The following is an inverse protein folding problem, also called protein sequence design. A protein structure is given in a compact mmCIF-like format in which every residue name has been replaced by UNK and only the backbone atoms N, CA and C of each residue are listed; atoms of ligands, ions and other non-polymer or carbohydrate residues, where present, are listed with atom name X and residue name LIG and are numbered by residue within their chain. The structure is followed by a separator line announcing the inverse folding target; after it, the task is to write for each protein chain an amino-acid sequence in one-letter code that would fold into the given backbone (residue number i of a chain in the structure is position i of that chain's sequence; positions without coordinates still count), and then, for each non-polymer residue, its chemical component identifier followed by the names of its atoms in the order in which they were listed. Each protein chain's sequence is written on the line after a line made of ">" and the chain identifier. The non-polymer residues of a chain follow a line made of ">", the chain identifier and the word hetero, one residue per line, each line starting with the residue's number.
data_IF_403385692770
#
_entry.id   IF_403385692770
#
_cell.length_a   1.000
_cell.length_b   1.000
_cell.length_c   1.000
_cell.angle_alpha   90.00
_cell.angle_beta   90.00
_cell.angle_gamma   90.00
#
_symmetry.space_group_name_H-M   'P 1'
#
loop_
_entity.id
_entity.type
_entity.pdbx_description
1 polymer ?
#
# COMPACT_ATOMS: atom_id res chain seq x y z
N UNK A 1 -19.40 -31.35 -3.63
CA UNK A 1 -17.88 -31.29 -3.54
C UNK A 1 -17.37 -30.70 -2.21
N UNK A 2 -16.45 -31.45 -1.27
CA UNK A 2 -16.50 -30.58 0.06
C UNK A 2 -15.43 -29.38 -0.40
N UNK A 3 -16.47 -28.07 0.25
CA UNK A 3 -16.32 -26.87 0.75
C UNK A 3 -14.38 -27.01 0.58
N UNK A 4 -13.89 -26.82 0.87
CA UNK A 4 -12.35 -26.78 1.15
C UNK A 4 -11.90 -25.94 2.22
N UNK A 5 -11.67 -25.90 3.42
CA UNK A 5 -12.09 -24.88 4.47
C UNK A 5 -11.16 -23.88 3.97
N UNK A 6 -11.90 -22.59 3.95
CA UNK A 6 -10.66 -21.65 3.67
C UNK A 6 -9.72 -20.88 4.51
N UNK A 7 -8.72 -21.48 4.82
CA UNK A 7 -7.57 -21.49 5.32
C UNK A 7 -6.59 -20.11 5.36
N UNK A 8 -5.64 -19.93 6.40
CA UNK A 8 -4.73 -18.61 6.29
C UNK A 8 -3.43 -19.16 5.04
N UNK A 9 -3.40 -20.97 5.38
CA UNK A 9 -2.04 -21.38 4.19
C UNK A 9 -2.42 -21.38 3.01
N UNK A 10 -3.69 -20.56 2.05
CA UNK A 10 -4.08 -20.22 0.95
C UNK A 10 -3.04 -19.18 0.47
N UNK A 11 -2.44 -18.35 1.43
CA UNK A 11 -0.92 -17.20 1.00
C UNK A 11 0.03 -17.82 0.67
N UNK A 12 0.05 -19.32 1.43
CA UNK A 12 1.66 -19.44 0.72
C UNK A 12 1.66 -19.85 -0.76
N UNK A 13 2.81 -20.68 -1.14
CA UNK A 13 4.00 -20.00 -0.25
C UNK A 13 4.25 -18.63 -0.66
N UNK A 14 4.85 -18.12 1.40
CA UNK A 14 5.20 -16.77 1.39
C UNK A 14 6.38 -16.08 0.81
N UNK A 15 7.09 -17.27 1.25
CA UNK A 15 8.89 -16.53 1.01
C UNK A 15 9.30 -17.69 0.38
N UNK A 16 10.27 -17.66 -0.33
CA UNK A 16 11.40 -18.72 -1.12
C UNK A 16 11.95 -19.39 -0.30
N UNK A 17 12.28 -20.59 0.09
CA UNK A 17 13.26 -21.27 0.35
C UNK A 17 14.56 -21.33 -0.18
N UNK A 18 14.49 -21.55 -1.37
CA UNK A 18 15.76 -21.04 -1.84
C UNK A 18 15.32 -19.90 -3.04
N UNK A 19 16.56 -18.66 -2.81
CA UNK A 19 16.42 -17.31 -3.30
C UNK A 19 17.56 -17.99 -5.10
N UNK A 20 16.84 -17.85 -5.84
CA UNK A 20 17.34 -18.16 -7.21
C UNK A 20 18.97 -17.24 -7.04
N UNK A 21 19.65 -17.37 -7.93
CA UNK A 21 20.67 -16.98 -8.48
C UNK A 21 20.67 -15.13 -8.81
N UNK A 22 19.61 -15.26 -9.87
CA UNK A 22 19.72 -13.93 -11.11
C UNK A 22 19.02 -13.23 -9.62
N UNK A 23 17.65 -13.28 -8.60
CA UNK A 23 17.07 -12.66 -7.69
C UNK A 23 18.27 -11.97 -6.44
N UNK A 24 19.11 -13.11 -6.33
CA UNK A 24 20.10 -12.55 -5.31
C UNK A 24 21.48 -11.31 -5.79
N UNK A 25 21.33 -11.78 -7.42
CA UNK A 25 22.89 -10.48 -7.85
C UNK A 25 22.00 -9.39 -8.12
N UNK A 26 20.24 -9.55 -8.41
CA UNK A 26 19.43 -8.22 -8.55
C UNK A 26 19.78 -7.83 -7.27
N UNK A 27 19.21 -8.10 -6.26
CA UNK A 27 19.22 -7.76 -5.22
C UNK A 27 20.71 -6.98 -4.44
N UNK A 28 21.90 -7.70 -4.97
CA UNK A 28 22.99 -7.43 -4.55
C UNK A 28 23.53 -5.80 -5.31
N UNK A 29 22.95 -5.66 -6.75
CA UNK A 29 23.09 -4.87 -7.14
C UNK A 29 22.27 -3.52 -7.41
N UNK A 30 21.13 -3.90 -6.89
CA UNK A 30 20.31 -2.79 -6.42
C UNK A 30 20.70 -1.91 -5.10
N UNK A 31 20.89 -3.10 -4.11
CA UNK A 31 21.89 -2.32 -2.83
C UNK A 31 22.93 -1.47 -3.04
N UNK A 32 23.81 -2.18 -3.72
CA UNK A 32 25.18 -0.90 -4.50
C UNK A 32 24.72 0.30 -5.15
N UNK A 33 23.93 0.09 -5.72
CA UNK A 33 22.98 1.51 -6.62
C UNK A 33 22.29 2.35 -5.58
N UNK A 34 21.57 1.89 -4.72
CA UNK A 34 21.05 2.70 -3.95
C UNK A 34 22.27 3.57 -2.67
N UNK A 35 23.11 2.67 -2.68
CA UNK A 35 24.11 3.58 -1.23
C UNK A 35 25.32 4.44 -1.89
N UNK A 36 25.24 3.57 -3.63
CA UNK A 36 26.41 4.99 -4.06
C UNK A 36 25.71 6.25 -4.46
N UNK A 37 23.83 6.01 -4.77
CA UNK A 37 23.13 7.12 -4.88
C UNK A 37 23.72 8.10 -3.36
N UNK A 38 23.39 7.35 -2.71
CA UNK A 38 22.97 8.19 -1.12
C UNK A 38 24.19 8.63 -0.80
N UNK A 39 25.49 8.12 -1.02
CA UNK A 39 27.06 8.65 -0.94
C UNK A 39 27.58 10.11 -1.42
N UNK A 40 26.96 9.94 -2.51
CA UNK A 40 27.48 10.86 -3.58
C UNK A 40 26.65 12.28 -3.61
N UNK A 41 25.22 12.47 -3.00
CA UNK A 41 24.34 13.65 -2.74
C UNK A 41 24.65 14.48 -1.74
N UNK A 42 24.36 15.78 -1.35
CA UNK A 42 24.29 16.57 -0.34
C UNK A 42 23.25 16.10 0.55
N UNK A 43 23.00 16.27 1.27
CA UNK A 43 21.53 16.22 2.28
C UNK A 43 20.71 16.72 1.69
N UNK A 44 20.94 18.13 1.58
CA UNK A 44 19.68 18.86 0.84
C UNK A 44 19.21 18.61 -0.48
N UNK A 45 20.37 17.68 -1.23
CA UNK A 45 19.63 17.48 -2.88
C UNK A 45 18.94 16.31 -2.79
N UNK A 46 19.63 15.05 -1.74
CA UNK A 46 18.81 14.00 -1.49
C UNK A 46 17.48 14.31 -1.30
N UNK A 47 16.72 15.33 -0.01
CA UNK A 47 15.55 15.67 0.23
C UNK A 47 15.08 16.28 -0.73
N UNK A 48 16.21 17.58 -1.73
CA UNK A 48 14.60 17.30 -2.77
C UNK A 48 14.33 16.28 -4.11
N UNK A 49 14.86 15.57 -4.27
CA UNK A 49 15.03 14.26 -4.85
C UNK A 49 13.99 13.48 -3.89
N UNK A 50 13.92 13.47 -2.97
CA UNK A 50 12.98 12.72 -2.09
C UNK A 50 11.80 13.54 -2.72
N UNK A 51 11.30 15.01 -2.62
CA UNK A 51 10.36 15.27 -2.80
C UNK A 51 9.46 15.27 -4.40
N UNK A 52 10.65 14.97 -5.27
CA UNK A 52 10.17 14.79 -6.76
C UNK A 52 9.78 13.16 -6.68
N UNK A 53 10.50 12.40 -6.05
CA UNK A 53 10.30 10.65 -5.85
C UNK A 53 8.91 10.86 -5.42
N UNK A 54 8.33 11.44 -4.32
CA UNK A 54 7.27 11.23 -3.74
C UNK A 54 6.01 11.68 -5.03
N UNK A 55 5.95 12.48 -5.62
CA UNK A 55 5.44 13.41 -6.57
C UNK A 55 5.09 11.92 -8.29
N UNK A 56 6.05 11.25 -8.64
CA UNK A 56 5.98 10.36 -9.49
C UNK A 56 5.74 9.04 -8.99
N UNK A 57 5.83 9.15 -7.40
CA UNK A 57 5.25 7.48 -6.94
C UNK A 57 3.59 8.00 -6.82
N UNK A 58 3.46 9.15 -6.65
CA UNK A 58 1.58 9.46 -6.56
C UNK A 58 0.77 9.46 -8.11
N UNK A 59 1.90 10.15 -8.85
CA UNK A 59 1.57 9.84 -10.14
C UNK A 59 0.96 8.39 -11.07
N UNK A 60 1.97 8.05 -10.57
CA UNK A 60 1.54 6.37 -10.78
C UNK A 60 1.24 5.58 -10.12
N UNK A 61 0.69 5.57 -9.12
CA UNK A 61 0.25 4.93 -8.01
C UNK A 61 -1.50 5.39 -8.83
N UNK A 62 -1.92 6.47 -8.56
CA UNK A 62 -3.21 7.14 -9.28
C UNK A 62 -3.27 6.91 -10.72
N UNK A 63 -2.41 6.64 -11.72
CA UNK A 63 -2.80 6.32 -12.82
C UNK A 63 -3.07 4.57 -13.28
N UNK A 64 -2.08 3.79 -12.09
CA UNK A 64 -2.90 2.28 -12.03
C UNK A 64 -4.23 2.52 -11.72
N UNK A 65 -4.58 3.01 -10.32
CA UNK A 65 -6.45 3.35 -10.15
C UNK A 65 -6.99 4.10 -11.35
N UNK A 66 -6.34 4.66 -12.46
CA UNK A 66 -7.14 4.61 -13.66
C UNK A 66 -7.45 6.50 -13.82
N UNK A 67 -6.66 6.96 -12.55
CA UNK A 67 -6.87 8.11 -12.40
C UNK A 67 -5.98 9.34 -12.95
N UNK A 68 -7.06 10.40 -14.10
CA UNK A 68 -5.86 11.40 -14.92
C UNK A 68 -5.76 12.58 -14.08
N UNK A 69 -4.87 12.28 -13.19
CA UNK A 69 -3.96 13.06 -12.32
C UNK A 69 -2.49 13.62 -13.19
N UNK A 70 -2.27 15.03 -13.53
CA UNK A 70 -1.00 14.67 -14.07
C UNK A 70 -0.29 15.43 -12.69
N UNK A 71 1.27 15.59 -13.35
CA UNK A 71 1.95 16.18 -12.23
C UNK A 71 1.67 17.73 -11.88
N UNK A 72 1.44 18.11 -12.77
CA UNK A 72 1.08 19.75 -12.55
C UNK A 72 -0.23 19.55 -11.36
N UNK A 73 -1.26 18.77 -11.52
CA UNK A 73 -2.45 18.74 -10.92
C UNK A 73 -2.20 18.55 -9.61
N UNK A 74 -1.08 17.38 -9.46
CA UNK A 74 -0.65 17.30 -7.87
C UNK A 74 0.52 18.54 -7.34
N UNK A 75 1.30 18.99 -8.37
CA UNK A 75 1.52 20.35 -7.53
C UNK A 75 0.82 21.62 -7.05
N UNK A 76 -0.63 21.75 -8.33
CA UNK A 76 -1.47 22.91 -7.51
C UNK A 76 -1.79 22.21 -6.48
N UNK A 77 -2.12 21.09 -6.08
CA UNK A 77 -2.95 20.86 -5.21
C UNK A 77 -2.36 20.62 -3.72
N UNK A 78 -0.68 20.72 -3.72
CA UNK A 78 0.21 20.60 -3.26
C UNK A 78 0.26 21.87 -2.28
N UNK A 79 0.18 22.88 -3.73
CA UNK A 79 -0.29 24.65 -3.16
C UNK A 79 -1.60 25.07 -2.52
N UNK A 80 -2.21 24.24 -2.54
CA UNK A 80 -3.62 24.12 -2.04
C UNK A 80 -4.73 25.22 -3.15
N UNK A 81 -3.80 25.27 -4.51
CA UNK A 81 -5.19 25.66 -5.44
C UNK A 81 -6.27 24.48 -5.61
N UNK A 82 -6.96 25.16 -5.39
CA UNK A 82 -8.25 24.37 -5.48
C UNK A 82 -8.98 24.19 -7.41
N UNK A 83 -8.99 22.61 -7.85
CA UNK A 83 -9.95 23.10 -9.10
C UNK A 83 -11.28 23.45 -8.70
N UNK A 84 -12.07 23.98 -9.61
CA UNK A 84 -13.51 24.36 -9.70
C UNK A 84 -14.58 23.29 -10.01
N UNK A 85 -14.06 22.09 -10.51
CA UNK A 85 -14.25 20.91 -10.47
C UNK A 85 -14.55 19.82 -9.96
N UNK A 86 -15.58 19.47 -8.88
CA UNK A 86 -15.52 18.52 -8.01
C UNK A 86 -14.37 17.31 -7.74
N UNK A 87 -14.88 16.67 -8.80
CA UNK A 87 -14.22 15.45 -9.22
C UNK A 87 -12.48 15.82 -9.48
N UNK A 88 -12.31 16.61 -10.06
CA UNK A 88 -10.98 16.85 -10.40
C UNK A 88 -10.28 17.71 -8.24
N UNK A 89 -11.23 18.22 -7.90
CA UNK A 89 -10.92 18.41 -6.11
C UNK A 89 -10.87 17.25 -5.43
N UNK A 90 -11.43 16.62 -5.66
CA UNK A 90 -11.98 15.17 -5.27
C UNK A 90 -10.13 14.15 -5.47
N UNK A 91 -9.92 14.43 -6.87
CA UNK A 91 -8.32 13.63 -7.07
C UNK A 91 -7.44 14.40 -6.22
N UNK A 92 -7.24 15.83 -6.21
CA UNK A 92 -6.48 16.91 -5.29
C UNK A 92 -6.33 16.51 -4.18
N UNK A 93 -7.38 16.13 -3.21
CA UNK A 93 -7.46 15.89 -2.04
C UNK A 93 -6.68 14.19 -1.94
N UNK A 94 -6.75 13.51 -2.29
CA UNK A 94 -6.29 12.22 -2.54
C UNK A 94 -4.80 12.18 -2.79
N UNK A 95 -4.40 13.07 -4.08
CA UNK A 95 -2.99 13.14 -3.97
C UNK A 95 -2.72 13.75 -3.05
N UNK A 96 -2.72 15.06 -2.33
CA UNK A 96 -2.02 15.56 -1.22
C UNK A 96 -2.02 14.81 0.24
N UNK A 97 -3.34 14.10 0.23
CA UNK A 97 -2.88 12.77 0.98
C UNK A 97 -1.95 11.77 0.79
N UNK A 98 -1.71 11.45 -0.70
CA UNK A 98 -0.37 10.44 -0.52
C UNK A 98 1.08 10.59 -0.61
N UNK A 99 0.88 12.17 -0.69
CA UNK A 99 2.42 13.05 -0.29
C UNK A 99 2.71 13.53 0.97
N UNK A 100 1.68 13.60 1.79
CA UNK A 100 1.49 13.78 3.34
C UNK A 100 1.67 11.73 4.47
N UNK A 101 1.07 11.07 3.26
CA UNK A 101 1.27 9.48 4.12
C UNK A 101 2.55 8.97 3.57
N UNK A 102 3.27 9.27 2.45
CA UNK A 102 4.51 9.03 2.40
C UNK A 102 5.69 9.69 3.08
N UNK A 103 5.29 11.36 3.47
CA UNK A 103 5.93 11.89 4.24
C UNK A 103 5.84 11.43 5.72
N UNK A 104 5.10 11.07 5.80
CA UNK A 104 4.67 10.46 7.63
C UNK A 104 5.18 9.51 8.13
N UNK A 105 5.56 8.26 6.76
CA UNK A 105 6.31 7.12 7.06
C UNK A 105 7.52 7.24 6.65
N UNK A 106 8.44 7.98 5.91
CA UNK A 106 9.61 8.62 5.90
C UNK A 106 10.38 9.33 7.33
N UNK A 107 9.82 10.04 7.69
CA UNK A 107 9.80 10.82 8.98
C UNK A 107 9.65 10.19 10.27
N UNK A 108 8.56 8.99 10.30
CA UNK A 108 9.02 8.18 11.56
C UNK A 108 9.71 6.82 11.17
N UNK A 109 10.35 6.63 10.33
CA UNK A 109 11.57 5.66 10.09
C UNK A 109 13.17 6.45 10.29
N UNK A 110 12.84 7.62 9.89
CA UNK A 110 13.95 8.81 10.27
C UNK A 110 13.94 8.62 11.99
N UNK A 111 13.26 8.99 12.21
CA UNK A 111 12.63 8.94 14.57
C UNK A 111 13.26 7.83 14.55
N UNK A 112 13.26 6.30 14.21
CA UNK A 112 12.73 5.03 14.41
C UNK A 112 11.81 4.83 15.17
N UNK A 113 10.53 5.65 15.27
CA UNK A 113 9.07 5.31 15.58
C UNK A 113 8.41 4.76 14.48
N UNK A 114 8.90 3.91 13.57
CA UNK A 114 8.13 3.70 12.22
C UNK A 114 7.67 1.69 13.07
N UNK A 115 6.09 1.87 13.32
CA UNK A 115 6.09 0.54 13.92
C UNK A 115 6.21 -1.21 12.61
N UNK A 116 6.46 -1.96 13.17
CA UNK A 116 6.31 -3.24 12.28
C UNK A 116 5.21 -2.92 10.79
N UNK A 117 5.81 -3.05 9.77
CA UNK A 117 5.11 -2.28 8.21
C UNK A 117 3.70 -3.44 8.40
N UNK A 118 4.83 -4.93 8.22
CA UNK A 118 3.66 -6.38 8.09
C UNK A 118 2.53 -6.28 9.00
N UNK A 119 2.46 -5.43 10.06
CA UNK A 119 1.25 -5.75 11.51
C UNK A 119 0.12 -5.45 11.04
N UNK A 120 -0.57 -5.62 11.36
CA UNK A 120 -2.72 -5.49 11.02
C UNK A 120 -2.48 -4.59 11.49
N UNK A 121 -2.09 -3.72 12.57
CA UNK A 121 -2.17 -2.66 13.10
C UNK A 121 -1.13 -1.65 12.18
N UNK A 122 -0.35 -1.95 11.34
CA UNK A 122 0.17 -0.35 11.42
C UNK A 122 -0.61 -0.67 9.70
N UNK A 123 -1.02 -1.59 9.36
CA UNK A 123 -2.11 -1.49 7.73
C UNK A 123 -3.53 -1.02 7.98
N UNK A 124 -4.15 -1.40 9.14
CA UNK A 124 -5.28 -0.34 9.37
C UNK A 124 -4.66 1.07 9.50
N UNK A 125 -3.78 1.15 10.22
CA UNK A 125 -3.49 2.99 10.35
C UNK A 125 -2.70 3.83 9.35
N UNK A 126 -2.39 2.82 7.86
CA UNK A 126 -1.82 3.18 6.94
C UNK A 126 -3.06 3.81 6.19
N UNK A 127 -4.26 2.30 6.03
CA UNK A 127 -5.31 2.62 5.62
C UNK A 127 -6.34 4.27 6.06
N UNK A 128 -6.45 3.95 7.65
CA UNK A 128 -7.05 4.82 8.30
C UNK A 128 -6.24 6.61 7.93
N UNK A 129 -4.71 6.52 7.76
CA UNK A 129 -3.87 7.79 7.38
C UNK A 129 -4.26 8.19 5.90
N UNK A 130 -4.95 7.03 5.20
CA UNK A 130 -4.70 7.99 4.04
C UNK A 130 -6.93 7.86 3.52
N UNK A 131 -7.93 7.81 3.91
CA UNK A 131 -9.10 8.20 4.08
C UNK A 131 -9.71 8.85 5.10
N UNK A 132 -8.73 9.21 5.84
CA UNK A 132 -9.55 10.22 6.95
C UNK A 132 -9.90 11.42 6.90
N UNK A 133 -9.42 11.87 5.66
CA UNK A 133 -9.55 13.03 5.36
C UNK A 133 -9.95 13.79 4.31
N UNK A 134 -10.87 12.21 3.67
CA UNK A 134 -10.98 11.77 1.99
C UNK A 134 -12.52 12.48 2.12
N UNK A 135 -13.19 13.15 0.79
CA UNK A 135 -14.38 13.84 0.47
C UNK A 135 -15.26 12.31 0.93
N UNK A 136 -16.64 12.85 1.78
CA UNK A 136 -17.40 11.36 1.76
C UNK A 136 -17.79 10.75 0.32
N UNK A 137 -17.81 11.58 -0.92
CA UNK A 137 -18.05 10.67 -2.09
C UNK A 137 -16.76 9.83 -2.42
N UNK A 138 -15.68 9.81 -1.57
CA UNK A 138 -14.84 8.80 -2.06
C UNK A 138 -14.77 7.65 -1.11
N UNK A 139 -15.83 7.68 -0.03
CA UNK A 139 -15.94 7.05 1.02
C UNK A 139 -17.09 5.74 0.75
N UNK A 140 -17.57 6.21 -0.31
CA UNK A 140 -18.52 5.30 -0.71
C UNK A 140 -18.21 3.74 -1.74
N UNK A 141 -17.95 2.60 -1.34
CA UNK A 141 -17.64 1.45 -2.43
C UNK A 141 -18.78 0.93 -2.64
N UNK A 142 -19.12 0.83 -4.07
CA UNK A 142 -20.42 0.36 -4.80
C UNK A 142 -19.89 -0.84 -5.82
N UNK A 143 -20.45 -2.04 -5.48
CA UNK A 143 -19.89 -3.39 -6.66
C UNK A 143 -20.72 -4.70 -5.63
N UNK A 144 -20.57 -5.63 -7.02
CA UNK A 144 -21.27 -6.94 -6.87
C UNK A 144 -22.84 -6.85 -6.46
N UNK A 145 -23.54 -5.61 -6.76
CA UNK A 145 -24.90 -5.04 -6.35
C UNK A 145 -25.26 -4.88 -5.18
N UNK A 146 -23.83 -3.82 -4.13
CA UNK A 146 -23.76 -3.96 -2.69
C UNK A 146 -23.22 -2.29 -3.24
N UNK A 147 -24.22 -1.25 -1.94
CA UNK A 147 -23.60 -0.19 -2.05
C UNK A 147 -23.02 0.31 -0.19
N UNK A 148 -22.38 0.82 0.07
CA UNK A 148 -22.03 0.68 1.70
C UNK A 148 -21.13 2.10 1.42
N UNK A 149 -20.60 2.15 3.16
CA UNK A 149 -19.78 3.74 3.17
C UNK A 149 -18.62 2.59 3.77
N UNK A 150 -17.65 2.94 3.70
CA UNK A 150 -16.52 2.27 4.08
C UNK A 150 -15.73 3.21 5.56
N UNK A 151 -15.67 1.96 6.41
CA UNK A 151 -14.88 3.23 7.63
C UNK A 151 -13.03 2.84 7.14
N UNK A 152 -12.38 4.29 7.44
CA UNK A 152 -10.71 3.88 7.25
C UNK A 152 -10.39 3.38 8.47
N UNK A 153 -9.68 2.77 8.24
CA UNK A 153 -8.52 1.78 8.66
C UNK A 153 -9.16 0.62 9.36
N UNK A 154 -10.63 0.08 8.63
CA UNK A 154 -11.31 -1.20 9.21
C UNK A 154 -11.20 -2.00 7.50
N UNK A 155 -11.03 -3.28 8.18
CA UNK A 155 -10.68 -4.59 7.16
C UNK A 155 -12.53 -5.13 7.06
N UNK A 156 -12.75 -5.82 5.85
CA UNK A 156 -13.90 -6.67 5.57
C UNK A 156 -14.66 -7.50 6.59
N UNK A 157 -15.48 -7.63 7.08
CA UNK A 157 -16.25 -7.98 8.26
C UNK A 157 -17.51 -8.60 7.56
N UNK A 158 -18.13 -7.74 6.62
CA UNK A 158 -19.24 -8.71 6.19
C UNK A 158 -19.82 -8.61 4.82
N UNK A 159 -20.52 -10.06 4.21
CA UNK A 159 -20.44 -10.47 3.05
C UNK A 159 -20.47 -9.56 2.31
N UNK A 160 -21.89 -8.39 2.23
CA UNK A 160 -21.50 -6.85 1.50
C UNK A 160 -20.52 -6.64 1.02
N UNK A 161 -19.11 -6.70 1.52
CA UNK A 161 -18.23 -6.14 1.38
C UNK A 161 -17.08 -7.29 0.34
N UNK A 162 -17.77 -8.89 0.13
CA UNK A 162 -16.62 -9.45 -0.30
C UNK A 162 -16.75 -8.83 -1.88
N UNK A 163 -15.85 -9.20 -2.58
CA UNK A 163 -15.18 -8.27 -4.03
C UNK A 163 -14.57 -9.47 -4.62
N UNK A 164 -14.74 -9.32 -6.11
CA UNK A 164 -14.36 -10.12 -7.30
C UNK A 164 -12.76 -9.61 -7.84
N UNK A 165 -11.89 -9.61 -7.56
CA UNK A 165 -10.68 -8.58 -8.28
C UNK A 165 -10.14 -9.53 -9.87
N UNK A 166 -10.89 -9.34 -10.81
CA UNK A 166 -10.83 -9.78 -11.92
C UNK A 166 -11.19 -11.11 -11.98
N UNK A 167 -10.43 -12.26 -11.81
CA UNK A 167 -10.50 -13.79 -11.75
C UNK A 167 -10.21 -14.13 -10.79
N UNK A 168 -9.84 -13.12 -9.33
CA UNK A 168 -9.36 -13.28 -8.28
C UNK A 168 -10.61 -13.24 -7.27
N UNK A 169 -10.67 -14.43 -6.31
CA UNK A 169 -11.78 -14.29 -5.55
C UNK A 169 -10.54 -14.80 -3.88
N UNK A 170 -10.54 -13.11 -3.29
CA UNK A 170 -10.20 -12.94 -2.17
C UNK A 170 -10.72 -13.94 -0.77
N UNK A 171 -10.02 -13.95 0.00
CA UNK A 171 -10.70 -14.30 1.70
C UNK A 171 -11.96 -13.80 1.72
N UNK A 172 -12.86 -14.58 2.32
CA UNK A 172 -14.14 -14.36 2.54
C UNK A 172 -13.84 -13.13 4.00
N UNK A 173 -14.72 -12.40 3.60
CA UNK A 173 -14.77 -11.42 4.93
C UNK A 173 -14.52 -11.40 6.42
N UNK A 174 -15.62 -12.77 6.71
CA UNK A 174 -15.06 -13.51 7.90
C UNK A 174 -13.76 -14.03 8.31
N UNK A 175 -12.73 -14.08 7.23
CA UNK A 175 -11.77 -14.57 7.77
C UNK A 175 -10.70 -13.81 7.21
N UNK A 176 -10.87 -12.69 6.79
CA UNK A 176 -9.57 -11.53 6.67
C UNK A 176 -9.05 -11.27 7.92
N UNK A 177 -9.19 -11.35 9.11
CA UNK A 177 -8.52 -11.07 10.18
C UNK A 177 -7.79 -12.57 10.51
N UNK A 178 -7.95 -13.72 10.05
CA UNK A 178 -6.88 -14.65 10.49
C UNK A 178 -6.17 -14.59 9.29
N UNK A 179 -6.50 -14.18 8.02
CA UNK A 179 -5.54 -14.02 6.92
C UNK A 179 -4.45 -13.70 7.53
N UNK A 180 -5.01 -11.79 7.91
CA UNK A 180 -3.84 -11.15 7.92
C UNK A 180 -2.84 -11.28 9.51
N UNK A 181 -3.38 -12.24 10.22
CA UNK A 181 -2.64 -12.64 11.85
C UNK A 181 -1.78 -13.56 11.04
N UNK A 182 -1.58 -14.33 10.17
CA UNK A 182 -1.07 -15.04 9.86
C UNK A 182 0.09 -14.24 8.70
N UNK A 183 -0.43 -13.33 8.01
CA UNK A 183 0.22 -12.40 6.75
C UNK A 183 1.47 -11.74 7.97
N UNK A 184 0.68 -10.87 8.69
CA UNK A 184 1.91 -10.66 9.65
C UNK A 184 3.19 -11.79 10.58
N UNK A 185 2.80 -12.75 10.83
CA UNK A 185 3.72 -13.63 11.20
C UNK A 185 4.67 -13.96 9.92
N UNK A 186 4.30 -14.07 9.09
CA UNK A 186 5.12 -14.44 7.94
C UNK A 186 5.53 -13.50 7.14
N UNK A 187 5.22 -12.45 7.17
CA UNK A 187 5.93 -10.86 7.20
C UNK A 187 6.63 -9.92 7.86
N UNK A 188 6.97 -10.06 9.29
CA UNK A 188 7.79 -9.54 10.51
C UNK A 188 9.21 -9.58 9.80
N UNK A 189 9.56 -7.92 9.88
CA UNK A 189 10.52 -7.97 9.19
C UNK A 189 11.64 -7.82 10.49
N UNK A 190 11.10 -7.22 11.63
CA UNK A 190 11.77 -7.44 12.42
C UNK A 190 12.87 -9.39 13.13
N UNK A 191 12.26 -10.27 12.29
CA UNK A 191 12.99 -11.76 12.25
C UNK A 191 13.66 -11.78 10.94
N UNK A 192 13.81 -10.49 9.76
CA UNK A 192 13.96 -10.62 9.13
C UNK A 192 15.65 -9.86 8.85
N UNK A 193 17.00 -10.66 8.39
CA UNK A 193 17.85 -9.33 7.48
C UNK A 193 17.88 -8.72 6.73
N UNK A 194 18.89 -7.69 6.27
CA UNK A 194 18.21 -6.80 5.16
C UNK A 194 18.08 -7.18 3.63
N UNK A 195 18.75 -7.99 3.30
CA UNK A 195 18.24 -8.56 1.77
C UNK A 195 17.42 -9.51 2.07
N UNK A 196 16.41 -10.41 3.33
CA UNK A 196 15.47 -10.84 2.98
C UNK A 196 14.31 -9.82 3.09
N UNK A 197 14.66 -8.74 3.31
CA UNK A 197 13.01 -7.78 3.57
C UNK A 197 12.92 -6.88 2.16
N UNK A 198 14.44 -6.93 1.26
CA UNK A 198 14.55 -6.67 0.01
C UNK A 198 13.46 -7.74 -0.79
N UNK A 199 13.72 -9.11 -0.33
CA UNK A 199 13.07 -9.95 -0.86
C UNK A 199 11.24 -9.76 -0.71
N UNK A 200 11.50 -9.74 0.81
CA UNK A 200 9.73 -10.03 1.17
C UNK A 200 9.00 -9.33 0.75
N UNK A 201 9.32 -8.02 0.32
CA UNK A 201 8.50 -6.73 0.11
C UNK A 201 7.60 -7.28 -1.36
N UNK A 202 8.34 -7.89 -2.07
CA UNK A 202 7.13 -8.09 -3.33
C UNK A 202 6.81 -8.74 -2.87
N UNK A 203 6.94 -9.96 -2.24
CA UNK A 203 5.49 -11.22 -1.75
C UNK A 203 4.70 -10.67 -0.75
N UNK A 204 4.78 -9.70 0.11
CA UNK A 204 4.03 -9.11 1.12
C UNK A 204 3.21 -8.25 -0.30
N UNK A 205 3.17 -7.55 -0.47
CA UNK A 205 2.73 -6.96 -1.75
C UNK A 205 1.78 -7.45 -2.09
N UNK A 206 2.48 -8.48 -2.90
CA UNK A 206 1.41 -9.68 -3.80
C UNK A 206 0.58 -10.27 -2.78
N UNK A 207 0.98 -10.16 -1.77
CA UNK A 207 -0.22 -11.32 -0.85
C UNK A 207 -1.00 -10.69 0.11
N UNK A 208 -0.45 -9.98 0.33
CA UNK A 208 -1.39 -8.30 0.85
C UNK A 208 -3.37 -7.89 -0.37
N UNK A 209 -2.82 -7.85 -1.92
CA UNK A 209 -3.83 -8.12 -2.55
C UNK A 209 -4.27 -9.01 -2.94
N UNK A 210 -3.74 -10.09 -2.46
CA UNK A 210 -4.04 -11.76 -2.31
C UNK A 210 -5.26 -11.43 -1.69
N UNK A 211 -5.20 -11.53 -0.39
CA UNK A 211 -6.15 -11.23 1.06
C UNK A 211 -7.53 -10.12 0.59
N UNK A 212 -6.57 -8.96 -0.03
CA UNK A 212 -7.51 -8.15 -0.52
C UNK A 212 -8.67 -7.28 0.65
N UNK A 213 -7.75 -7.00 2.23
CA UNK A 213 -8.15 -7.06 3.38
C UNK A 213 -9.26 -5.78 3.81
N UNK A 214 -9.08 -4.62 2.73
CA UNK A 214 -9.74 -4.01 3.10
C UNK A 214 -10.79 -3.51 2.18
N UNK A 215 -12.13 -3.05 2.09
CA UNK A 215 -12.82 -2.49 1.06
C UNK A 215 -12.75 -2.07 -0.04
N UNK A 216 -12.18 -0.92 -0.29
CA UNK A 216 -10.73 -0.31 -1.41
C UNK A 216 -9.74 0.18 -1.02
N UNK A 217 -9.10 0.63 -1.64
CA UNK A 217 -7.67 1.42 -1.34
C UNK A 217 -6.57 -0.06 -1.24
N UNK A 218 -6.90 -1.31 -1.42
CA UNK A 218 -5.93 -2.16 -1.28
C UNK A 218 -4.41 -1.90 -1.64
N UNK A 219 -4.45 -1.55 -3.00
CA UNK A 219 -3.71 -1.12 -4.27
C UNK A 219 -2.70 -0.02 -3.37
N UNK A 220 -3.55 1.18 -2.92
CA UNK A 220 -2.77 2.22 -2.34
C UNK A 220 -1.87 1.76 -0.64
N UNK A 221 -2.49 0.64 0.10
CA UNK A 221 -1.67 0.57 1.04
C UNK A 221 -0.72 -0.39 1.11
N UNK A 222 -0.84 -1.53 -0.21
CA UNK A 222 -0.07 -2.36 -0.41
C UNK A 222 1.34 -2.12 -0.77
#
# INVERSE_FOLDING_TARGET
>A
MAELAETPSRIEPCLSENVPVEVADTLAALTAAAERLSNRLHPSTVANLADLVRIMNCYYSNLIEGHTTTPRDIERALENDRDGEETRRNLQVEARTHIRVQRMIDRRYAEGTLPEPASADFLRRLHREFYEEAPDAMLWVEGAGHRFRMEPGQFRTFPEQDVTVGRHIPPGSERVEDFMRYFEQRYRLASMGKGGRIIALAAAHHRLNYIHPFPDGNGRVS
#
